data_IF_545431808885
#
_entry.id   IF_545431808885
#
_cell.length_a   1.000
_cell.length_b   1.000
_cell.length_c   1.000
_cell.angle_alpha   90.00
_cell.angle_beta   90.00
_cell.angle_gamma   90.00
#
_symmetry.space_group_name_H-M   'P 1'
#
loop_
_entity.id
_entity.type
_entity.pdbx_description
1 polymer ?
#
# COMPACT_ATOMS: atom_id res chain seq x y z
N UNK A 1 -11.19 -21.22 -13.90
CA UNK A 1 -10.73 -20.02 -14.59
C UNK A 1 -11.04 -18.87 -13.41
N UNK A 2 -10.87 -19.24 -11.61
CA UNK A 2 -11.50 -18.09 -11.27
C UNK A 2 -11.02 -17.78 -10.11
N UNK A 3 -9.24 -18.69 -10.17
CA UNK A 3 -8.56 -18.72 -8.54
C UNK A 3 -7.97 -16.96 -8.12
N UNK A 4 -7.95 -15.99 -9.50
CA UNK A 4 -7.37 -14.70 -8.72
C UNK A 4 -7.94 -13.59 -8.32
N UNK A 5 -9.25 -14.12 -8.31
CA UNK A 5 -9.92 -12.76 -8.14
C UNK A 5 -10.83 -12.81 -6.62
N UNK A 6 -10.43 -13.87 -5.77
CA UNK A 6 -10.72 -13.77 -4.45
C UNK A 6 -9.64 -13.22 -3.58
N UNK A 7 -8.43 -13.30 -3.91
CA UNK A 7 -7.28 -12.81 -2.88
C UNK A 7 -7.73 -11.18 -3.08
N UNK A 8 -7.97 -10.75 -4.01
CA UNK A 8 -7.76 -8.88 -4.24
C UNK A 8 -8.83 -8.60 -3.41
N UNK A 9 -9.71 -9.09 -2.87
CA UNK A 9 -11.51 -8.66 -1.97
C UNK A 9 -11.07 -8.68 -0.86
N UNK A 10 -10.17 -9.48 -0.13
CA UNK A 10 -10.03 -9.83 1.48
C UNK A 10 -9.38 -8.90 1.92
N UNK A 11 -7.97 -7.89 1.29
CA UNK A 11 -7.10 -7.40 1.77
C UNK A 11 -8.23 -5.69 2.32
N UNK A 12 -9.12 -5.82 1.16
CA UNK A 12 -9.96 -4.38 1.16
C UNK A 12 -10.99 -4.29 2.34
N UNK A 13 -12.25 -5.86 2.41
CA UNK A 13 -12.80 -5.94 2.75
C UNK A 13 -12.10 -5.55 4.45
N UNK A 14 -11.42 -6.51 4.81
CA UNK A 14 -10.64 -6.67 6.50
C UNK A 14 -10.23 -5.22 7.09
N UNK A 15 -10.42 -4.53 6.00
CA UNK A 15 -9.77 -2.80 6.67
C UNK A 15 -11.00 -1.73 6.48
N UNK A 16 -12.15 -2.45 6.25
CA UNK A 16 -13.43 -1.90 6.24
C UNK A 16 -13.57 -1.41 8.03
N UNK A 17 -12.87 -1.60 9.10
CA UNK A 17 -12.98 -0.92 10.51
C UNK A 17 -11.90 -0.18 10.48
N UNK A 18 -10.85 0.28 9.57
CA UNK A 18 -9.88 1.20 10.14
C UNK A 18 -9.69 2.14 8.96
N UNK A 19 -10.19 3.62 9.15
CA UNK A 19 -10.10 4.39 8.54
C UNK A 19 -8.71 5.80 9.12
N UNK A 20 -7.86 5.79 8.01
CA UNK A 20 -6.59 6.66 8.46
C UNK A 20 -7.33 7.97 7.99
N UNK A 21 -6.55 8.93 9.07
CA UNK A 21 -6.73 10.26 9.64
C UNK A 21 -6.02 11.06 7.99
N UNK A 22 -6.40 12.13 7.73
CA UNK A 22 -6.12 13.18 7.04
C UNK A 22 -6.03 12.59 5.59
N UNK A 23 -4.64 12.94 5.06
CA UNK A 23 -3.85 12.28 4.03
C UNK A 23 -2.62 10.84 4.12
N UNK A 24 -3.66 10.20 5.48
CA UNK A 24 -2.70 8.83 5.69
C UNK A 24 -3.31 7.94 4.85
N UNK A 25 -2.48 7.16 3.90
CA UNK A 25 -2.78 6.24 2.86
C UNK A 25 -2.32 4.82 3.55
N UNK A 26 -3.28 3.83 3.36
CA UNK A 26 -2.21 2.23 4.35
C UNK A 26 -2.42 1.59 3.10
N UNK A 27 -1.21 0.93 3.02
CA UNK A 27 -0.35 0.04 1.75
C UNK A 27 -0.11 -1.21 2.35
N UNK A 28 -0.43 -1.83 1.31
CA UNK A 28 0.68 -3.26 1.72
C UNK A 28 1.54 -3.85 0.45
N UNK A 29 2.70 -4.07 1.40
CA UNK A 29 3.58 -4.23 0.36
C UNK A 29 3.54 -5.24 -0.60
N UNK A 30 4.01 -5.60 -1.52
CA UNK A 30 4.27 -6.55 -2.49
C UNK A 30 5.25 -7.85 -2.02
N UNK A 31 4.88 -9.05 -2.04
CA UNK A 31 5.80 -10.00 -1.69
C UNK A 31 7.10 -9.96 -2.95
N UNK A 32 8.35 -10.21 -2.07
CA UNK A 32 9.49 -9.95 -3.13
C UNK A 32 9.23 -11.43 -4.01
N UNK A 33 9.84 -10.82 -5.48
CA UNK A 33 9.76 -11.89 -6.60
C UNK A 33 11.17 -13.24 -5.69
N UNK A 34 10.62 -14.06 -5.70
CA UNK A 34 11.78 -15.26 -5.15
C UNK A 34 12.29 -16.29 -5.98
N UNK A 35 11.91 -16.11 -7.36
CA UNK A 35 12.20 -16.42 -8.69
C UNK A 35 12.34 -15.47 -9.70
N UNK A 36 13.64 -14.87 -10.08
CA UNK A 36 14.11 -14.17 -10.95
C UNK A 36 14.14 -14.56 -12.74
N UNK A 37 13.68 -14.08 -13.69
CA UNK A 37 12.90 -14.57 -14.85
C UNK A 37 13.82 -15.60 -15.24
N UNK A 38 15.57 -15.78 -15.02
CA UNK A 38 16.35 -16.83 -15.07
C UNK A 38 16.33 -18.24 -14.80
N UNK A 39 15.19 -18.36 -13.92
CA UNK A 39 15.60 -19.56 -12.99
C UNK A 39 16.17 -19.85 -11.70
N UNK A 40 16.91 -18.11 -11.23
CA UNK A 40 17.73 -18.80 -9.97
C UNK A 40 17.26 -17.82 -8.78
N UNK A 41 17.07 -18.98 -7.73
CA UNK A 41 16.58 -18.26 -6.16
C UNK A 41 17.05 -17.70 -5.44
N UNK A 42 16.63 -16.28 -5.49
CA UNK A 42 16.88 -15.03 -4.46
C UNK A 42 17.06 -15.71 -3.21
N UNK A 43 17.91 -15.80 -2.45
CA UNK A 43 18.04 -15.84 -0.69
C UNK A 43 17.44 -14.83 -0.56
N UNK A 44 16.46 -15.30 0.89
CA UNK A 44 15.56 -14.02 1.37
C UNK A 44 16.48 -13.11 1.94
N UNK A 45 17.76 -13.05 2.06
CA UNK A 45 18.64 -12.11 2.32
C UNK A 45 18.85 -11.13 1.90
N UNK A 46 18.83 -11.42 0.64
CA UNK A 46 19.07 -9.97 -0.03
C UNK A 46 17.94 -9.55 -0.98
N UNK A 47 16.79 -10.18 -0.55
CA UNK A 47 15.11 -9.37 -1.51
C UNK A 47 15.22 -8.60 -0.82
N UNK A 48 15.95 -7.41 -1.05
CA UNK A 48 15.63 -5.70 -0.33
C UNK A 48 13.84 -5.69 -0.23
N UNK A 49 13.86 -4.22 0.14
CA UNK A 49 12.54 -3.89 0.65
C UNK A 49 11.78 -3.78 -0.64
N UNK A 50 10.93 -4.37 -0.45
CA UNK A 50 10.02 -4.08 -1.75
C UNK A 50 9.52 -2.39 -2.08
N UNK A 51 9.44 -1.98 -2.83
CA UNK A 51 9.47 -0.53 -2.92
C UNK A 51 7.93 -0.36 -3.88
N UNK A 52 7.40 -1.42 -4.23
CA UNK A 52 6.07 -1.39 -4.48
C UNK A 52 5.05 -2.03 -3.71
N UNK A 53 4.08 -1.10 -3.56
CA UNK A 53 2.42 -1.18 -3.15
C UNK A 53 1.61 -1.69 -3.43
N UNK A 54 0.63 -2.07 -2.67
CA UNK A 54 -0.96 -2.05 -2.97
C UNK A 54 -1.71 -1.06 -1.66
N UNK A 55 -2.29 0.02 -2.36
CA UNK A 55 -2.86 0.88 -1.53
C UNK A 55 -4.35 -0.07 -1.42
N UNK A 56 -4.66 0.00 0.30
CA UNK A 56 -5.54 -0.75 0.66
C UNK A 56 -6.58 0.01 1.49
N UNK A 57 -5.94 1.16 1.89
CA UNK A 57 -7.30 2.35 2.53
C UNK A 57 -6.71 3.54 2.56
N UNK A 58 -7.29 4.63 2.28
CA UNK A 58 -6.97 5.94 1.62
C UNK A 58 -7.74 6.75 3.23
N UNK A 59 -7.13 7.94 3.38
CA UNK A 59 -8.23 9.19 4.60
C UNK A 59 -8.65 10.11 3.81
N UNK A 60 -9.82 10.42 3.93
CA UNK A 60 -10.70 11.65 3.22
C UNK A 60 -9.40 12.91 2.59
N UNK A 61 -8.52 12.68 2.96
CA UNK A 61 -7.47 13.50 2.04
C UNK A 61 -7.09 15.01 3.27
N UNK A 62 -6.54 15.98 2.65
CA UNK A 62 -6.13 16.98 3.56
C UNK A 62 -6.86 17.57 3.45
N UNK A 63 -6.83 18.29 4.79
CA UNK A 63 -7.71 19.53 5.25
C UNK A 63 -7.04 21.11 4.84
N UNK A 64 -7.53 21.64 4.22
CA UNK A 64 -7.30 23.38 3.80
C UNK A 64 -7.15 24.18 5.34
N UNK A 65 -6.80 25.29 5.02
CA UNK A 65 -6.79 26.33 6.75
C UNK A 65 -8.06 26.88 6.35
N UNK A 66 -8.86 26.89 4.96
CA UNK A 66 -10.35 27.52 4.68
C UNK A 66 -11.32 26.28 4.66
N UNK A 67 -10.79 25.07 5.55
CA UNK A 67 -12.16 24.08 5.75
C UNK A 67 -12.61 23.35 4.52
N UNK A 68 -11.62 23.57 3.75
CA UNK A 68 -11.66 22.73 2.09
C UNK A 68 -11.35 21.34 2.24
N UNK A 69 -11.49 20.10 2.06
CA UNK A 69 -11.12 18.86 2.07
C UNK A 69 -10.76 18.80 0.23
N UNK A 70 -9.27 18.20 0.28
CA UNK A 70 -8.53 18.47 -0.70
C UNK A 70 -8.87 16.82 -0.93
N UNK A 71 -9.20 16.24 -1.82
CA UNK A 71 -9.45 14.82 -2.15
C UNK A 71 -8.36 13.80 -2.46
N UNK A 72 -7.65 12.51 -1.61
CA UNK A 72 -6.51 11.82 -2.23
C UNK A 72 -7.10 11.56 -4.26
N UNK A 73 -5.89 11.93 -4.45
CA UNK A 73 -5.62 11.24 -5.77
C UNK A 73 -5.38 9.65 -6.00
N UNK A 74 -4.77 9.06 -5.00
CA UNK A 74 -5.05 7.68 -4.85
C UNK A 74 -6.02 6.70 -4.31
N UNK A 75 -6.62 5.82 -4.45
CA UNK A 75 -7.56 4.85 -4.43
C UNK A 75 -7.53 4.02 -3.84
N UNK A 76 -7.97 2.93 -3.54
CA UNK A 76 -7.57 1.49 -2.60
C UNK A 76 -7.71 1.06 -3.98
N UNK A 77 -6.90 -0.09 -3.81
CA UNK A 77 -6.32 -1.26 -5.10
C UNK A 77 -5.33 -0.64 -6.04
N UNK A 78 -5.33 0.82 -5.88
CA UNK A 78 -4.53 1.73 -6.60
C UNK A 78 -2.54 0.97 -6.25
N UNK A 79 -1.39 0.62 -7.63
CA UNK A 79 -0.26 0.30 -7.22
C UNK A 79 0.22 1.96 -7.20
N UNK A 80 1.27 1.71 -6.20
CA UNK A 80 1.87 2.71 -5.96
C UNK A 80 3.48 2.45 -5.55
N UNK A 81 4.47 3.22 -5.86
CA UNK A 81 5.64 3.44 -5.71
C UNK A 81 5.90 3.91 -4.56
N UNK A 82 6.58 3.06 -3.01
CA UNK A 82 6.92 4.04 -1.76
C UNK A 82 8.32 4.48 -1.86
N UNK A 83 8.58 5.28 -0.89
CA UNK A 83 9.93 5.84 -0.68
C UNK A 83 10.69 4.57 -0.08
N UNK A 84 12.30 4.73 -0.12
CA UNK A 84 12.83 3.95 0.59
C UNK A 84 12.77 3.71 1.87
N UNK A 85 12.71 4.82 2.27
CA UNK A 85 12.64 5.22 3.70
C UNK A 85 11.25 5.68 3.87
N UNK A 86 10.83 5.74 5.46
CA UNK A 86 9.43 6.48 5.70
C UNK A 86 8.26 5.52 6.52
N UNK A 87 7.48 5.66 6.42
CA UNK A 87 6.29 5.20 6.59
C UNK A 87 6.38 4.48 7.95
N UNK A 88 5.06 4.34 8.72
CA UNK A 88 5.02 3.96 10.06
C UNK A 88 4.60 2.21 9.73
N UNK A 89 5.36 1.52 10.37
CA UNK A 89 4.81 0.09 10.63
C UNK A 89 3.19 -0.03 11.31
N UNK A 90 2.47 -1.02 10.80
CA UNK A 90 0.95 -1.43 11.72
C UNK A 90 0.67 -2.32 11.19
N UNK A 91 0.59 -3.59 12.25
CA UNK A 91 -0.19 -4.76 12.38
C UNK A 91 -1.90 -4.44 12.47
N UNK A 92 -2.51 -4.80 11.80
CA UNK A 92 -3.99 -5.06 11.82
C UNK A 92 -4.46 -6.27 10.96
N UNK A 93 -5.26 -6.94 11.80
CA UNK A 93 -5.60 -8.52 11.46
C UNK A 93 -4.51 -9.48 11.59
N UNK A 94 -3.21 -9.51 12.08
CA UNK A 94 -2.19 -10.31 12.21
C UNK A 94 -1.53 -9.98 10.99
N UNK A 95 -1.81 -9.00 10.03
CA UNK A 95 -1.01 -8.61 8.42
C UNK A 95 -0.26 -7.10 9.21
N UNK A 96 0.50 -7.17 8.32
CA UNK A 96 1.52 -6.09 8.80
C UNK A 96 1.48 -5.26 7.12
N UNK A 97 1.20 -3.82 7.77
CA UNK A 97 0.68 -2.96 6.59
C UNK A 97 1.66 -1.97 6.77
N UNK A 98 1.77 -0.78 6.14
CA UNK A 98 3.14 0.60 6.30
C UNK A 98 1.89 1.64 5.86
N UNK A 99 1.88 2.69 6.98
CA UNK A 99 1.14 3.70 6.53
C UNK A 99 2.17 5.22 6.09
N UNK A 100 1.74 5.52 5.17
CA UNK A 100 2.54 6.63 4.47
C UNK A 100 1.54 7.48 4.16
N UNK A 101 2.00 9.12 4.40
CA UNK A 101 1.37 10.20 3.59
C UNK A 101 1.29 10.27 1.98
N UNK A 102 0.12 10.76 1.80
CA UNK A 102 -0.06 11.02 0.24
C UNK A 102 0.95 11.80 0.09
N UNK A 103 1.58 12.48 0.27
CA UNK A 103 2.29 13.28 0.08
C UNK A 103 3.90 12.83 -0.33
N UNK A 104 4.28 11.60 0.48
CA UNK A 104 5.49 10.75 0.53
C UNK A 104 5.59 9.97 -0.66
N UNK A 105 4.34 9.35 -1.37
CA UNK A 105 4.40 9.02 -2.86
C UNK A 105 5.23 9.43 -3.98
N UNK A 106 5.90 8.33 -4.65
CA UNK A 106 6.88 8.88 -5.62
C UNK A 106 5.79 8.63 -6.62
N UNK A 107 4.99 7.83 -6.68
CA UNK A 107 4.43 7.71 -8.00
C UNK A 107 3.24 6.80 -8.17
N UNK A 108 1.98 6.72 -8.84
CA UNK A 108 0.95 5.81 -8.95
C UNK A 108 1.41 4.46 -10.64
N UNK A 109 1.34 3.59 -10.25
CA UNK A 109 1.52 2.66 -11.57
C UNK A 109 0.04 2.58 -12.68
N UNK A 110 0.10 3.05 -13.84
CA UNK A 110 -1.21 2.88 -14.18
C UNK A 110 -1.18 1.85 -15.33
#
# INVERSE_FOLDING_TARGET
>A
MVFTSIMRKSAVDSFKTFRPFFDRVVIERLAPELKTKGGIMIPEKAQGKVLEGTVVAVGPGRCTEEGKTIPSQVKPGDRVLLPEYGGSKVVIDEKEFHIFRESDLIGKFN
#
